data_IF_815929711476
#
_entry.id   IF_815929711476
#
_cell.length_a   1.000
_cell.length_b   1.000
_cell.length_c   1.000
_cell.angle_alpha   90.00
_cell.angle_beta   90.00
_cell.angle_gamma   90.00
#
_symmetry.space_group_name_H-M   'P 1'
#
loop_
_entity.id
_entity.type
_entity.pdbx_description
1 polymer ?
#
# COMPACT_ATOMS: atom_id res chain seq x y z
N UNK A 1 4.84 7.76 18.88
CA UNK A 1 5.70 7.40 17.85
C UNK A 1 6.52 6.24 18.31
N UNK A 2 6.41 5.18 17.98
CA UNK A 2 7.57 4.03 18.36
C UNK A 2 8.46 3.38 17.04
N UNK A 3 9.78 3.39 17.23
CA UNK A 3 10.78 2.87 16.30
C UNK A 3 11.08 1.96 16.51
N UNK A 4 11.22 0.82 15.76
CA UNK A 4 11.94 -0.07 16.02
C UNK A 4 12.83 -0.57 15.22
N UNK A 5 14.13 -1.32 15.18
CA UNK A 5 15.18 -0.93 14.46
C UNK A 5 15.45 -2.06 13.61
N UNK A 6 14.43 -3.54 14.19
CA UNK A 6 14.55 -4.75 13.44
C UNK A 6 12.94 -4.92 13.08
N UNK A 7 13.31 -5.93 12.02
CA UNK A 7 11.89 -6.42 11.24
C UNK A 7 10.99 -6.86 12.46
N UNK A 8 9.67 -6.50 12.21
CA UNK A 8 8.61 -7.64 13.03
C UNK A 8 7.82 -7.20 12.45
N UNK A 9 6.32 -8.26 12.69
CA UNK A 9 4.92 -8.12 12.08
C UNK A 9 4.40 -7.06 12.81
N UNK A 10 3.40 -6.87 11.35
CA UNK A 10 2.45 -5.22 12.10
C UNK A 10 1.42 -5.67 13.26
N UNK A 11 1.62 -4.96 14.04
CA UNK A 11 0.38 -4.68 15.05
C UNK A 11 -0.66 -3.84 14.91
N UNK A 12 -1.63 -4.11 15.43
CA UNK A 12 -2.96 -3.41 15.37
C UNK A 12 -2.39 -2.16 16.34
N UNK A 13 -2.56 -0.46 15.90
CA UNK A 13 -2.54 0.63 16.44
C UNK A 13 -3.81 1.20 16.97
N UNK A 14 -3.60 2.30 17.50
CA UNK A 14 -4.39 2.93 18.58
C UNK A 14 -5.13 4.34 17.36
N UNK A 15 -5.81 3.61 15.89
CA UNK A 15 -6.22 4.04 14.89
C UNK A 15 -5.92 5.66 14.76
N UNK A 16 -5.14 6.08 13.70
CA UNK A 16 -4.65 7.62 13.58
C UNK A 16 -4.14 8.51 14.64
N UNK A 17 -3.73 8.22 15.60
CA UNK A 17 -3.12 8.88 16.80
C UNK A 17 -1.40 8.17 16.92
N UNK A 18 -1.25 7.04 16.40
CA UNK A 18 -0.08 6.67 16.80
C UNK A 18 0.80 5.74 15.51
N UNK A 19 2.11 6.37 15.28
CA UNK A 19 2.56 5.68 13.78
C UNK A 19 3.81 4.84 14.68
N UNK A 20 3.75 3.67 14.10
CA UNK A 20 4.59 2.45 13.98
C UNK A 20 5.78 2.61 12.83
N UNK A 21 7.11 3.02 13.06
CA UNK A 21 8.14 2.84 12.30
C UNK A 21 8.89 1.78 12.32
N UNK A 22 8.69 0.70 11.28
CA UNK A 22 9.50 -0.68 11.06
C UNK A 22 10.95 -0.73 10.36
N UNK A 23 12.25 -0.63 11.11
CA UNK A 23 13.03 -0.67 9.31
C UNK A 23 13.49 -2.46 9.35
N UNK A 24 12.97 -2.23 7.94
CA UNK A 24 13.12 -3.28 6.75
C UNK A 24 14.27 -3.17 5.80
N UNK A 25 14.89 -4.56 5.64
CA UNK A 25 16.24 -3.87 4.20
C UNK A 25 15.83 -4.32 2.95
N UNK A 26 14.58 -4.70 2.73
CA UNK A 26 13.37 -4.69 1.15
C UNK A 26 12.61 -4.12 1.68
N UNK A 27 11.18 -3.65 1.13
CA UNK A 27 9.79 -3.34 1.29
C UNK A 27 9.13 -5.34 0.45
N UNK A 28 9.77 -5.69 -0.08
CA UNK A 28 9.29 -7.58 -0.45
C UNK A 28 9.26 -8.11 1.04
N UNK A 29 9.82 -7.67 1.89
CA UNK A 29 9.91 -8.78 3.39
C UNK A 29 8.61 -7.82 4.07
N UNK A 30 7.88 -7.35 4.27
CA UNK A 30 6.52 -6.61 4.55
C UNK A 30 5.35 -7.36 4.35
N UNK A 31 5.28 -7.50 2.62
CA UNK A 31 4.13 -8.64 1.90
C UNK A 31 3.97 -9.49 3.05
N UNK A 32 4.39 -10.69 3.35
CA UNK A 32 3.85 -11.69 4.49
C UNK A 32 3.22 -10.84 5.44
N UNK A 33 3.78 -9.68 6.03
CA UNK A 33 3.36 -8.77 7.28
C UNK A 33 1.87 -8.70 6.97
N UNK A 34 2.19 -8.19 5.63
CA UNK A 34 0.65 -7.51 4.98
C UNK A 34 -0.50 -8.39 4.46
N UNK A 35 -0.45 -9.75 4.20
CA UNK A 35 -0.91 -10.62 4.29
C UNK A 35 -1.53 -11.29 5.33
N UNK A 36 -1.01 -11.26 6.36
CA UNK A 36 -1.51 -11.54 7.55
C UNK A 36 -2.26 -10.95 8.58
N UNK A 37 -2.56 -9.69 7.77
CA UNK A 37 -3.66 -8.63 8.20
C UNK A 37 -4.70 -8.51 6.93
N UNK A 38 -4.81 -9.21 5.72
CA UNK A 38 -6.08 -9.28 4.97
C UNK A 38 -7.24 -8.70 5.18
N UNK A 39 -7.61 -9.39 6.95
CA UNK A 39 -9.13 -8.65 6.62
C UNK A 39 -9.29 -7.71 7.25
N UNK A 40 -8.22 -6.72 7.57
CA UNK A 40 -8.22 -5.29 8.04
C UNK A 40 -7.73 -4.23 7.26
N UNK A 41 -7.09 -4.74 5.76
CA UNK A 41 -6.11 -3.64 4.75
C UNK A 41 -7.52 -2.84 3.86
N UNK A 42 -7.31 -1.75 3.35
CA UNK A 42 -7.99 -1.05 3.02
C UNK A 42 -6.83 -0.72 1.97
N UNK A 43 -6.25 -0.41 2.24
CA UNK A 43 -4.78 0.48 1.25
C UNK A 43 -3.27 0.72 1.72
N UNK A 44 -2.91 0.51 0.45
CA UNK A 44 -1.00 0.83 1.34
C UNK A 44 -0.75 2.20 0.89
N UNK A 45 -0.01 2.87 1.53
CA UNK A 45 0.65 4.12 1.10
C UNK A 45 2.25 3.85 0.29
N UNK A 46 2.38 3.77 -0.50
CA UNK A 46 4.08 3.20 -1.19
C UNK A 46 4.28 4.32 -1.70
N UNK A 47 6.20 4.42 -1.33
CA UNK A 47 7.24 5.60 -1.66
C UNK A 47 8.31 4.47 -2.26
N UNK A 48 8.12 4.28 -3.61
CA UNK A 48 9.47 3.69 -4.42
C UNK A 48 9.26 3.85 -5.54
N UNK A 49 10.99 3.61 -6.40
CA UNK A 49 10.45 4.07 -7.86
C UNK A 49 9.64 2.89 -8.82
N UNK A 50 9.59 3.92 -9.91
CA UNK A 50 8.59 3.23 -10.49
C UNK A 50 7.96 1.27 -10.81
N UNK A 51 9.26 0.74 -11.40
CA UNK A 51 9.48 -0.27 -11.36
C UNK A 51 9.29 -0.97 -10.16
N UNK A 52 9.75 -0.79 -8.99
CA UNK A 52 9.47 -1.48 -7.51
C UNK A 52 7.79 -1.14 -7.60
N UNK A 53 7.29 0.14 -7.63
CA UNK A 53 5.89 0.05 -7.18
C UNK A 53 5.23 -0.69 -7.93
N UNK A 54 5.15 -1.07 -9.32
CA UNK A 54 4.65 -2.20 -9.99
C UNK A 54 4.44 -3.61 -9.44
N UNK A 55 6.10 -3.66 -9.38
CA UNK A 55 6.41 -5.02 -8.67
C UNK A 55 5.50 -5.56 -7.56
N UNK A 56 6.21 -4.59 -6.85
CA UNK A 56 5.34 -4.98 -4.82
C UNK A 56 3.74 -4.56 -5.18
N UNK A 57 3.09 -3.91 -6.20
CA UNK A 57 1.51 -3.63 -6.36
C UNK A 57 1.39 -5.02 -7.01
N UNK A 58 2.02 -6.09 -7.51
CA UNK A 58 1.26 -6.93 -7.81
C UNK A 58 0.96 -8.50 -6.43
N UNK A 59 2.32 -8.01 -5.78
CA UNK A 59 2.59 -9.11 -4.29
C UNK A 59 1.73 -8.51 -3.18
N UNK A 60 0.98 -7.09 -3.33
CA UNK A 60 0.12 -6.76 -2.56
C UNK A 60 -1.20 -6.81 -2.37
N UNK A 61 -1.42 -6.51 -4.21
CA UNK A 61 -2.74 -7.35 -4.71
C UNK A 61 -2.92 -8.72 -4.21
N UNK A 62 -1.57 -9.24 -4.07
CA UNK A 62 -2.12 -10.85 -4.07
C UNK A 62 -2.16 -10.86 -2.44
N UNK A 63 -1.49 -10.25 -1.93
CA UNK A 63 -1.69 -10.18 -0.52
C UNK A 63 -3.30 -9.67 0.16
N UNK A 64 -4.18 -9.29 -0.34
CA UNK A 64 -5.49 -8.85 -0.38
C UNK A 64 -5.50 -7.20 0.14
N UNK A 65 -4.24 -6.43 -0.51
CA UNK A 65 -4.91 -4.50 -0.77
C UNK A 65 -5.45 -4.62 -1.71
N UNK A 66 -6.18 -3.63 -1.63
CA UNK A 66 -7.27 -3.23 -2.86
C UNK A 66 -6.64 -1.91 -3.22
N UNK A 67 -6.07 -1.22 -2.90
CA UNK A 67 -5.69 -0.04 -3.32
C UNK A 67 -4.04 0.50 -2.73
N UNK A 68 -3.42 1.23 -3.98
CA UNK A 68 -2.20 1.44 -3.62
C UNK A 68 -1.84 3.14 -3.79
N UNK A 69 -1.73 4.15 -3.02
CA UNK A 69 -1.62 5.57 -2.68
C UNK A 69 -0.46 5.44 -2.92
N UNK A 70 -0.43 7.02 -3.18
CA UNK A 70 1.22 7.84 -2.67
C UNK A 70 1.04 8.28 -1.47
N UNK A 71 2.00 8.18 -0.18
CA UNK A 71 2.66 8.25 0.57
C UNK A 71 1.87 9.32 1.15
N UNK A 72 1.22 9.53 1.96
CA UNK A 72 0.30 10.98 2.59
C UNK A 72 -1.04 10.96 2.14
N UNK A 73 -1.45 10.36 1.03
CA UNK A 73 -2.70 10.42 0.09
C UNK A 73 -3.95 9.51 0.46
N UNK A 74 -3.65 8.88 1.38
CA UNK A 74 -4.42 7.62 1.67
C UNK A 74 -5.54 8.12 2.68
N UNK A 75 -6.24 9.39 3.04
CA UNK A 75 -7.31 9.95 3.38
C UNK A 75 -7.75 10.51 1.81
N UNK A 76 -7.31 10.56 1.25
CA UNK A 76 -7.37 11.64 -0.17
C UNK A 76 -7.50 11.32 -1.51
N UNK A 77 -8.83 10.17 -1.51
CA UNK A 77 -8.85 9.05 -2.68
C UNK A 77 -9.25 10.08 -3.98
N UNK A 78 -8.76 9.61 -4.97
CA UNK A 78 -8.82 10.40 -6.46
C UNK A 78 -10.72 10.40 -6.86
N UNK A 79 -11.12 11.36 -7.13
CA UNK A 79 -11.98 11.42 -7.89
C UNK A 79 -12.85 10.40 -8.91
N UNK A 80 -14.05 9.61 -8.64
CA UNK A 80 -14.02 8.74 -9.66
C UNK A 80 -14.24 7.15 -8.81
N UNK A 81 -13.72 7.36 -7.34
CA UNK A 81 -13.71 6.33 -6.58
C UNK A 81 -14.63 5.54 -6.62
N UNK A 82 -15.23 4.07 -6.79
CA UNK A 82 -16.15 3.14 -7.14
C UNK A 82 -16.78 3.38 -5.73
N UNK A 83 -18.14 4.19 -5.70
CA UNK A 83 -19.09 4.05 -4.47
C UNK A 83 -19.93 3.40 -4.89
N UNK A 84 -20.02 2.24 -4.65
CA UNK A 84 -21.28 1.25 -4.46
C UNK A 84 -21.97 1.08 -5.47
N UNK A 85 -21.59 0.94 -6.18
CA UNK A 85 -22.22 0.43 -7.49
C UNK A 85 -21.47 -1.36 -7.53
N UNK A 86 -22.15 -2.23 -7.45
CA UNK A 86 -21.30 -3.44 -7.40
C UNK A 86 -21.60 -4.16 -8.92
N UNK A 87 -20.83 -4.61 -10.17
CA UNK A 87 -21.30 -5.09 -10.99
C UNK A 87 -21.10 -6.73 -10.69
N UNK A 88 -22.18 -7.49 -10.74
CA UNK A 88 -22.12 -9.08 -10.10
C UNK A 88 -20.55 -9.88 -10.55
N UNK A 89 -19.70 -9.84 -11.46
CA UNK A 89 -18.60 -9.91 -11.14
C UNK A 89 -17.30 -9.33 -10.14
N UNK A 90 -17.77 -8.44 -9.81
CA UNK A 90 -16.80 -7.78 -8.69
C UNK A 90 -17.09 -8.61 -7.08
N UNK A 91 -18.02 -9.21 -7.06
CA UNK A 91 -17.68 -10.54 -6.21
C UNK A 91 -16.93 -11.54 -6.30
N UNK A 92 -16.64 -11.75 -7.63
CA UNK A 92 -15.72 -12.90 -7.88
C UNK A 92 -13.80 -12.69 -7.81
N UNK A 93 -14.27 -11.42 -8.03
CA UNK A 93 -12.45 -10.58 -8.44
C UNK A 93 -12.12 -9.88 -7.03
N UNK A 94 -10.85 -10.09 -6.64
CA UNK A 94 -10.33 -8.69 -5.77
C UNK A 94 -9.77 -8.06 -6.87
N UNK A 95 -9.65 -6.62 -6.89
CA UNK A 95 -9.27 -5.94 -7.87
C UNK A 95 -8.41 -5.28 -6.57
N UNK A 96 -6.63 -5.03 -7.23
CA UNK A 96 -6.05 -3.97 -6.51
C UNK A 96 -5.81 -2.57 -7.18
N UNK A 97 -6.28 -1.50 -6.96
CA UNK A 97 -5.73 -0.33 -8.04
C UNK A 97 -4.75 0.32 -7.44
N UNK A 98 -4.31 0.96 -8.70
CA UNK A 98 -2.48 1.60 -8.28
C UNK A 98 -3.23 3.20 -8.21
N UNK A 99 -3.62 3.92 -7.77
CA UNK A 99 -3.69 5.59 -8.25
C UNK A 99 -2.73 6.22 -8.99
N UNK A 100 -3.26 7.30 -9.53
CA UNK A 100 -1.82 8.28 -10.49
C UNK A 100 -1.51 8.80 -9.32
N UNK A 101 -1.80 8.75 -8.55
CA UNK A 101 -0.73 10.22 -7.64
C UNK A 101 0.01 9.05 -7.06
N UNK A 102 0.31 7.85 -6.93
CA UNK A 102 1.16 6.92 -6.61
C UNK A 102 1.88 6.51 -7.71
N UNK A 103 2.09 6.95 -8.88
CA UNK A 103 2.54 6.32 -9.85
C UNK A 103 3.35 7.97 -10.54
N UNK A 104 3.12 8.97 -10.09
CA UNK A 104 3.33 10.02 -10.30
C UNK A 104 3.97 10.14 -9.24
N UNK A 105 4.10 10.01 -7.76
CA UNK A 105 4.85 10.13 -6.57
C UNK A 105 6.25 9.32 -7.03
N UNK A 106 5.97 8.33 -7.78
CA UNK A 106 7.00 7.04 -8.13
C UNK A 106 8.25 7.12 -8.62
N UNK A 107 7.37 8.51 -9.93
CA UNK A 107 8.58 9.49 -10.94
C UNK A 107 10.27 9.76 -9.67
N UNK A 108 9.02 10.79 -8.37
CA UNK A 108 10.55 10.95 -7.28
C UNK A 108 11.72 10.52 -6.93
N UNK A 109 11.23 9.04 -6.98
CA UNK A 109 12.26 7.99 -6.71
C UNK A 109 13.02 7.13 -7.60
N UNK A 110 12.67 7.79 -9.42
CA UNK A 110 13.38 6.94 -10.18
C UNK A 110 15.01 7.38 -10.34
N UNK A 111 15.91 6.54 -10.73
CA UNK A 111 17.30 6.15 -10.77
C UNK A 111 18.08 7.53 -11.67
N UNK A 112 17.20 7.77 -12.31
CA UNK A 112 17.59 9.11 -13.50
C UNK A 112 17.63 10.41 -12.68
N UNK A 113 17.42 10.54 -11.72
CA UNK A 113 17.09 11.78 -11.14
C UNK A 113 18.37 12.29 -10.01
N UNK A 114 18.84 11.09 -9.97
CA UNK A 114 20.42 11.28 -9.59
C UNK A 114 21.45 10.80 -10.57
#
# INVERSE_FOLDING_TARGET
>A
MVYVDKPEPLQPGALGRTLKVIAVDTLEETVSWVAAQRAYLQGVGLAAAPQTLFRLAAQLGAAGVTRITALGNMTSPEAGWHHDGRFSLLDLVTLCEIEQAAETAAEHYAPYLD
#
